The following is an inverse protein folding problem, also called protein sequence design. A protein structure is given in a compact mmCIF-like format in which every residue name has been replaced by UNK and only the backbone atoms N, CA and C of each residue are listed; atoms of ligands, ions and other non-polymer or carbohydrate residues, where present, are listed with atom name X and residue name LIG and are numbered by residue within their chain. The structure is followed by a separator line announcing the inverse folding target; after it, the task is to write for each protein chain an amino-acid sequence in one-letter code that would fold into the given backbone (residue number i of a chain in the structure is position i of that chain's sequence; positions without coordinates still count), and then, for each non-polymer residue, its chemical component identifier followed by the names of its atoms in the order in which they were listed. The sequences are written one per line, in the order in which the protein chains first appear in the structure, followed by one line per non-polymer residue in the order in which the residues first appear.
data_IF_049055055376
#
_entry.id   IF_049055055376
#
_cell.length_a   1.000
_cell.length_b   1.000
_cell.length_c   1.000
_cell.angle_alpha   90.00
_cell.angle_beta   90.00
_cell.angle_gamma   90.00
#
_symmetry.space_group_name_H-M   'P 1'
#
loop_
_entity.id
_entity.type
_entity.pdbx_description
1 polymer ?
#
# COMPACT_ATOMS: atom_id res chain seq x y z
N UNK A 1 16.95 -5.76 3.13
CA UNK A 1 16.28 -5.43 2.85
C UNK A 1 15.56 -4.06 3.39
N UNK A 2 15.77 -3.33 2.78
CA UNK A 2 15.25 -1.54 3.04
C UNK A 2 13.93 -1.28 4.01
N UNK A 3 14.03 -0.31 4.47
CA UNK A 3 12.56 -0.12 5.34
C UNK A 3 11.76 -0.28 4.65
N UNK A 4 11.98 0.49 3.25
CA UNK A 4 10.96 0.73 2.42
C UNK A 4 10.25 -0.69 2.07
N UNK A 5 11.54 -1.41 1.48
CA UNK A 5 11.04 -2.49 0.82
C UNK A 5 10.19 -3.91 1.79
N UNK A 6 10.07 -3.75 3.55
CA UNK A 6 9.37 -4.13 4.89
C UNK A 6 7.73 -3.47 4.75
N UNK A 7 8.03 -2.08 4.03
CA UNK A 7 7.02 -1.68 4.23
C UNK A 7 5.62 -1.95 3.03
N UNK A 8 6.35 -1.55 1.83
CA UNK A 8 5.64 -2.11 0.52
C UNK A 8 5.45 -3.68 0.81
N UNK A 9 6.16 -4.72 1.18
CA UNK A 9 5.98 -6.01 1.44
C UNK A 9 4.69 -6.73 2.18
N UNK A 10 4.51 -5.31 3.21
CA UNK A 10 3.86 -5.16 4.34
C UNK A 10 2.05 -4.58 4.06
N UNK A 11 2.34 -3.94 2.74
CA UNK A 11 1.05 -3.08 2.34
C UNK A 11 0.96 -3.97 1.64
N UNK A 12 1.38 -4.93 0.67
CA UNK A 12 0.94 -5.94 0.45
C UNK A 12 -0.10 -6.73 0.67
N UNK A 13 0.49 -7.50 1.82
CA UNK A 13 0.00 -8.40 2.82
C UNK A 13 -1.13 -7.74 2.83
N UNK A 14 -1.21 -6.66 3.86
CA UNK A 14 -2.69 -6.23 4.36
C UNK A 14 -3.78 -5.88 3.38
N UNK A 15 -3.08 -5.38 1.74
CA UNK A 15 -4.18 -5.29 0.96
C UNK A 15 -4.84 -6.51 0.57
N UNK A 16 -4.23 -7.81 0.06
CA UNK A 16 -4.36 -9.22 0.15
C UNK A 16 -5.35 -10.00 1.16
N UNK A 17 -5.06 -9.03 2.59
CA UNK A 17 -6.07 -9.59 3.59
C UNK A 17 -7.33 -8.57 3.37
N UNK A 18 -7.19 -7.79 3.19
CA UNK A 18 -8.70 -6.01 2.99
C UNK A 18 -9.49 -6.87 1.97
N UNK A 19 -8.71 -7.60 0.83
CA UNK A 19 -9.70 -8.23 -0.02
C UNK A 19 -10.44 -9.21 0.14
N UNK A 20 -10.49 -9.97 1.25
CA UNK A 20 -10.89 -11.09 1.90
C UNK A 20 -11.98 -10.59 2.70
N UNK A 21 -11.27 -9.43 3.64
CA UNK A 21 -12.05 -8.66 4.81
C UNK A 21 -11.31 -7.56 4.70
N UNK A 22 -12.57 -6.34 4.05
CA UNK A 22 -12.00 -4.99 4.53
C UNK A 22 -12.18 -4.70 5.66
N UNK A 23 -13.07 -5.05 6.21
CA UNK A 23 -13.48 -4.53 7.76
C UNK A 23 -12.21 -4.79 8.80
N UNK A 24 -11.90 -6.32 8.54
CA UNK A 24 -10.68 -6.79 10.08
C UNK A 24 -9.28 -6.08 9.24
N UNK A 25 -9.02 -5.68 8.30
CA UNK A 25 -8.07 -5.14 7.67
C UNK A 25 -7.74 -3.85 7.56
N UNK A 26 -8.49 -2.63 8.25
CA UNK A 26 -8.30 -1.48 8.14
C UNK A 26 -7.46 -0.86 9.38
N UNK A 27 -6.95 -1.91 10.15
CA UNK A 27 -5.71 -1.94 10.99
C UNK A 27 -4.20 -1.77 10.52
N UNK A 28 -4.30 -2.74 10.03
CA UNK A 28 -3.58 -3.22 8.86
C UNK A 28 -3.35 -2.25 8.08
N UNK A 29 -4.18 -1.96 7.37
CA UNK A 29 -3.94 -0.94 6.07
C UNK A 29 -3.69 0.81 6.73
N UNK A 30 -4.17 1.06 7.57
CA UNK A 30 -3.74 1.97 8.49
C UNK A 30 -2.32 2.38 9.00
N UNK A 31 -2.05 0.97 9.57
CA UNK A 31 -0.12 1.09 9.92
C UNK A 31 0.80 1.04 9.23
N UNK A 32 0.43 0.16 7.80
CA UNK A 32 1.34 0.23 6.77
C UNK A 32 1.27 1.54 5.79
N UNK A 33 -0.13 2.13 5.63
CA UNK A 33 0.28 3.85 5.08
C UNK A 33 0.88 4.86 6.06
N UNK A 34 0.75 4.40 7.17
CA UNK A 34 1.86 4.75 8.38
C UNK A 34 3.07 5.05 8.29
N UNK A 35 3.63 3.66 8.06
CA UNK A 35 5.02 3.52 7.40
C UNK A 35 5.26 3.82 5.96
N UNK A 36 4.62 3.87 5.23
CA UNK A 36 5.09 4.16 3.93
C UNK A 36 5.59 5.56 3.91
N UNK A 37 4.47 6.12 4.68
CA UNK A 37 4.56 8.09 4.86
C UNK A 37 5.49 8.01 5.82
N UNK A 38 6.07 7.42 6.61
CA UNK A 38 7.36 7.47 7.09
C UNK A 38 8.73 7.06 6.37
N UNK A 39 8.55 6.06 5.85
CA UNK A 39 9.32 5.95 4.48
C UNK A 39 9.63 6.89 3.37
N UNK A 40 8.60 7.68 3.05
CA UNK A 40 8.46 8.45 1.77
C UNK A 40 9.30 9.77 2.75
N UNK A 41 9.37 9.99 3.74
CA UNK A 41 10.19 11.06 4.53
C UNK A 41 10.95 10.93 4.87
N UNK A 42 11.72 9.63 5.15
CA UNK A 42 13.07 9.48 5.08
C UNK A 42 14.11 10.07 4.33
N UNK A 43 15.28 10.59 4.72
CA UNK A 43 16.15 11.46 3.90
C UNK A 43 17.16 10.16 3.00
N UNK A 44 16.53 10.52 1.63
CA UNK A 44 17.60 10.09 0.84
C UNK A 44 16.99 8.85 -0.10
N UNK A 45 15.69 8.60 -0.36
CA UNK A 45 14.95 7.75 -0.59
C UNK A 45 14.84 8.19 -2.38
N UNK A 46 15.27 7.34 -2.70
CA UNK A 46 15.14 7.60 -4.49
C UNK A 46 13.73 7.25 -5.20
N UNK A 47 13.35 6.91 -4.18
CA UNK A 47 11.59 6.01 -4.70
C UNK A 47 10.67 6.63 -3.57
N UNK A 48 10.86 7.67 -3.66
CA UNK A 48 9.68 8.47 -2.60
C UNK A 48 8.37 8.77 -3.19
N UNK A 49 9.19 9.05 -4.77
CA UNK A 49 7.46 8.75 -5.75
C UNK A 49 6.70 8.38 -5.45
N UNK A 50 7.11 6.69 -5.84
CA UNK A 50 6.86 5.07 -5.70
C UNK A 50 6.24 5.30 -4.41
N UNK A 51 6.76 5.40 -3.40
CA UNK A 51 6.47 4.67 -2.20
C UNK A 51 5.06 5.69 -1.93
N UNK A 52 4.98 7.10 -2.42
CA UNK A 52 4.25 7.95 -2.41
C UNK A 52 2.25 7.36 -3.02
N UNK A 53 2.93 6.95 -4.71
CA UNK A 53 2.24 6.21 -5.26
C UNK A 53 1.40 5.17 -4.66
N UNK A 54 1.75 3.92 -4.04
CA UNK A 54 2.00 3.04 -3.17
C UNK A 54 1.01 3.59 -1.76
N UNK A 55 1.67 4.69 -1.10
CA UNK A 55 0.41 4.97 -0.40
C UNK A 55 -0.68 5.40 -0.51
N UNK A 56 -0.94 6.39 -1.13
CA UNK A 56 -1.98 7.03 -1.92
C UNK A 56 -3.19 5.80 -2.70
N UNK A 57 -2.69 4.68 -3.25
CA UNK A 57 -3.44 3.53 -3.36
C UNK A 57 -3.95 2.85 -2.17
N UNK A 58 -2.88 2.33 -1.32
CA UNK A 58 -3.48 2.20 -0.03
C UNK A 58 -4.55 2.77 1.18
N UNK A 59 -3.91 4.16 0.76
CA UNK A 59 -5.12 4.99 1.16
C UNK A 59 -6.59 5.34 0.49
N UNK A 60 -6.48 5.18 -1.01
CA UNK A 60 -7.65 5.07 -1.16
C UNK A 60 -8.23 3.68 -1.06
N UNK A 61 -7.71 2.46 -0.87
CA UNK A 61 -8.11 1.43 -0.52
C UNK A 61 -8.55 1.30 0.92
N UNK A 62 -8.14 2.38 1.97
CA UNK A 62 -9.05 2.42 3.71
C UNK A 62 -9.82 3.17 3.14
N UNK A 63 -10.02 4.25 2.51
CA UNK A 63 -11.20 5.34 2.21
C UNK A 63 -12.02 4.21 2.08
N UNK A 64 -12.57 3.65 0.97
CA UNK A 64 -13.12 2.74 0.13
C UNK A 64 -14.02 1.73 1.22
N UNK A 65 -12.74 0.97 2.00
CA UNK A 65 -13.04 0.17 2.88
C UNK A 65 -14.20 1.20 4.06
N UNK A 66 -14.23 1.94 4.34
CA UNK A 66 -14.95 2.67 5.17
C UNK A 66 -16.01 3.13 4.51
N UNK A 67 -16.38 3.09 3.31
CA UNK A 67 -17.56 3.15 2.45
C UNK A 67 -18.19 2.28 1.28
N UNK A 68 -18.87 1.39 2.69
CA UNK A 68 -19.40 0.07 1.86
C UNK A 68 -20.61 -0.18 0.49
N UNK A 69 -20.68 1.12 0.27
CA UNK A 69 -21.78 1.52 -0.50
C UNK A 69 -21.19 1.16 -2.13
N UNK A 70 -19.94 0.90 -2.77
CA UNK A 70 -19.76 1.15 -3.82
C UNK A 70 -18.46 -0.02 -3.78
N UNK A 71 -19.28 -1.49 -3.64
CA UNK A 71 -17.82 -2.51 -2.92
C UNK A 71 -16.79 -2.66 -4.75
N UNK A 72 -17.51 -2.25 -5.94
CA UNK A 72 -16.65 -2.51 -6.88
C UNK A 72 -15.54 -1.68 -7.16
N UNK A 73 -16.10 -0.40 -6.58
CA UNK A 73 -14.88 0.97 -6.22
C UNK A 73 -13.78 0.75 -5.14
N UNK A 74 -14.07 -0.35 -4.08
CA UNK A 74 -13.56 -0.96 -3.32
C UNK A 74 -12.44 -2.34 -3.75
N UNK A 75 -13.42 -3.11 -4.53
CA UNK A 75 -12.34 -3.99 -5.11
C UNK A 75 -11.19 -3.85 -6.50
N UNK A 76 -11.68 -2.84 -6.86
CA UNK A 76 -10.88 -1.79 -7.74
C UNK A 76 -9.29 -0.81 -6.80
N UNK A 77 -9.92 -0.61 -6.12
CA UNK A 77 -8.76 0.44 -5.02
C UNK A 77 -7.87 -0.64 -4.51
N UNK A 78 -8.16 -1.53 -4.54
CA UNK A 78 -7.64 -2.81 -3.48
C UNK A 78 -6.62 -3.56 -5.09
N UNK A 79 -7.06 -4.23 -6.04
CA UNK A 79 -6.11 -4.04 -7.28
C UNK A 79 -5.23 -3.38 -7.81
N UNK A 80 -5.69 -2.09 -7.98
CA UNK A 80 -4.92 -1.35 -8.21
C UNK A 80 -3.38 -0.75 -6.90
N UNK A 81 -3.79 -0.87 -5.54
CA UNK A 81 -3.07 -0.79 -4.79
C UNK A 81 -1.67 -2.14 -4.20
N UNK A 82 -2.57 -3.36 -4.76
CA UNK A 82 -1.57 -4.54 -5.06
C UNK A 82 -0.58 -4.06 -6.23
N UNK A 83 -1.12 -3.69 -6.94
CA UNK A 83 -0.45 -3.53 -8.23
C UNK A 83 0.68 -2.87 -8.46
N UNK A 84 0.66 -1.64 -7.82
CA UNK A 84 1.27 -0.62 -6.85
C UNK A 84 2.76 -1.04 -6.19
N UNK A 85 2.04 -1.50 -5.01
CA UNK A 85 2.93 -2.64 -4.10
C UNK A 85 3.68 -3.31 -5.04
N UNK A 86 3.77 -4.09 -5.84
CA UNK A 86 4.13 -5.13 -7.11
C UNK A 86 4.81 -4.23 -7.88
N UNK A 87 4.96 -3.32 -8.35
CA UNK A 87 5.57 -2.38 -9.47
C UNK A 87 6.68 -1.88 -8.65
N UNK A 88 6.07 -1.78 -7.40
CA UNK A 88 7.04 -0.96 -6.23
C UNK A 88 8.70 -1.77 -5.72
N UNK A 89 8.42 -2.72 -5.74
CA UNK A 89 8.91 -4.04 -5.14
C UNK A 89 9.73 -4.62 -6.39
N UNK A 90 9.43 -4.43 -7.66
CA UNK A 90 10.03 -5.01 -8.89
C UNK A 90 11.04 -4.01 -8.96
N UNK A 91 10.55 -2.67 -8.75
CA UNK A 91 11.44 -1.63 -9.11
C UNK A 91 13.07 -1.61 -8.28
N UNK A 92 12.33 -1.52 -6.93
CA UNK A 92 13.44 -1.95 -5.50
C UNK A 92 14.56 -3.08 -5.60
N UNK A 93 14.17 -4.20 -6.35
CA UNK A 93 14.78 -5.37 -6.80
C UNK A 93 15.89 -5.42 -7.99
N UNK A 94 15.17 -4.49 -8.98
CA UNK A 94 16.31 -4.13 -10.01
C UNK A 94 17.20 -2.98 -9.86
N UNK A 95 17.16 -2.21 -9.06
CA UNK A 95 17.70 -1.03 -8.55
C UNK A 95 19.00 -2.06 -7.42
N UNK A 96 18.94 -2.72 -7.23
CA UNK A 96 20.52 -3.33 -6.15
C UNK A 96 21.68 -3.70 -7.24
#
# INVERSE_FOLDING_TARGET
MSQSQQALSQARQALLNAQQNPEGSKAELSETAQKLAQCMNAQGEIHADMLRDVYNAVHQALNASEQPANEEALQNSFVEAIRACEQAEVTYQNER
#
